data_IF_486639816985
#
_entry.id   IF_486639816985
#
_cell.length_a   1.000
_cell.length_b   1.000
_cell.length_c   1.000
_cell.angle_alpha   90.00
_cell.angle_beta   90.00
_cell.angle_gamma   90.00
#
_symmetry.space_group_name_H-M   'P 1'
#
loop_
_entity.id
_entity.type
_entity.pdbx_description
1 polymer ?
#
# COMPACT_ATOMS: atom_id res chain seq x y z
N UNK A 1 -18.58 18.18 -5.22
CA UNK A 1 -18.35 17.78 -6.88
C UNK A 1 -17.23 16.82 -6.26
N UNK A 2 -17.04 15.87 -7.49
CA UNK A 2 -15.93 14.42 -7.46
C UNK A 2 -15.26 14.65 -8.39
N UNK A 3 -13.95 14.76 -8.17
CA UNK A 3 -12.54 14.80 -8.40
C UNK A 3 -11.96 13.86 -8.45
N UNK A 4 -11.32 12.97 -9.37
CA UNK A 4 -10.71 12.03 -9.68
C UNK A 4 -9.50 12.48 -8.82
N UNK A 5 -8.65 11.38 -7.92
CA UNK A 5 -7.37 11.56 -7.09
C UNK A 5 -6.24 11.08 -7.56
N UNK A 6 -5.27 11.79 -8.06
CA UNK A 6 -3.81 11.68 -8.90
C UNK A 6 -3.39 10.47 -8.42
N UNK A 7 -3.92 9.90 -7.18
CA UNK A 7 -2.60 9.16 -6.17
C UNK A 7 -3.20 7.43 -6.67
N UNK A 8 -4.72 6.95 -6.74
CA UNK A 8 -5.50 6.22 -7.32
C UNK A 8 -6.38 5.89 -8.50
N UNK A 9 -6.22 7.18 -8.93
CA UNK A 9 -6.91 7.10 -9.98
C UNK A 9 -8.73 7.09 -10.18
N UNK A 10 -9.17 7.74 -8.75
CA UNK A 10 -10.78 6.89 -8.23
C UNK A 10 -11.21 8.48 -7.63
N UNK A 11 -12.48 8.34 -8.35
CA UNK A 11 -13.47 9.59 -8.09
C UNK A 11 -13.81 9.69 -6.57
N UNK A 12 -13.46 10.94 -5.66
CA UNK A 12 -13.70 10.88 -4.83
C UNK A 12 -14.94 12.04 -4.58
N UNK A 13 -15.84 11.96 -3.80
CA UNK A 13 -16.44 13.17 -3.53
C UNK A 13 -15.85 14.04 -2.59
N UNK A 14 -14.58 14.12 -1.40
CA UNK A 14 -13.80 14.42 -0.76
C UNK A 14 -12.55 14.17 -1.15
N UNK A 15 -12.10 15.41 -1.51
CA UNK A 15 -10.61 15.17 -2.03
C UNK A 15 -9.93 17.38 -1.08
N UNK A 16 -8.57 16.40 -1.45
CA UNK A 16 -7.61 18.00 -0.88
C UNK A 16 -7.48 18.37 -2.38
N UNK A 17 -7.61 19.28 -2.95
CA UNK A 17 -7.09 19.73 -4.37
C UNK A 17 -6.03 20.97 -4.47
N UNK A 18 -5.05 21.41 -4.85
CA UNK A 18 -4.28 22.31 -5.23
C UNK A 18 -5.53 23.16 -5.84
N UNK A 19 -5.34 24.67 -5.55
CA UNK A 19 -6.09 26.31 -6.08
C UNK A 19 -5.60 26.08 -6.89
N UNK A 20 -4.64 25.89 -7.44
CA UNK A 20 -3.83 26.81 -8.98
C UNK A 20 -3.64 25.70 -10.24
N UNK A 21 -3.48 24.37 -9.79
CA UNK A 21 -3.39 23.11 -10.54
C UNK A 21 -4.36 21.89 -10.30
N UNK A 22 -4.84 21.23 -11.59
CA UNK A 22 -5.77 20.34 -11.06
C UNK A 22 -5.58 18.67 -9.95
N UNK A 23 -4.40 19.14 -9.32
CA UNK A 23 -3.81 18.30 -8.78
C UNK A 23 -4.94 18.13 -7.62
N UNK A 24 -5.32 16.56 -7.39
CA UNK A 24 -5.94 16.26 -6.14
C UNK A 24 -6.30 14.85 -5.83
N UNK A 25 -5.66 15.18 -4.46
CA UNK A 25 -5.95 13.63 -3.54
C UNK A 25 -6.79 13.30 -3.01
N UNK A 26 -7.36 12.41 -3.04
CA UNK A 26 -8.56 11.85 -1.84
C UNK A 26 -8.01 11.67 -0.03
N UNK A 27 -8.43 11.46 0.41
CA UNK A 27 -7.93 11.77 2.11
C UNK A 27 -7.29 10.24 2.29
N UNK A 28 -7.36 8.99 1.59
CA UNK A 28 -6.64 7.87 2.11
C UNK A 28 -5.66 8.33 1.43
N UNK A 29 -5.57 8.79 0.22
CA UNK A 29 -4.08 8.66 -0.83
C UNK A 29 -3.21 10.00 0.03
N UNK A 30 -4.17 11.09 0.36
CA UNK A 30 -3.11 12.28 1.39
C UNK A 30 -2.51 11.97 2.37
N UNK A 31 -3.25 10.24 3.15
CA UNK A 31 -2.44 10.27 4.16
C UNK A 31 -1.60 8.88 4.10
N UNK A 32 -1.36 8.55 3.40
CA UNK A 32 -0.26 7.61 2.96
C UNK A 32 1.18 7.93 3.07
N UNK A 33 1.58 7.37 3.77
CA UNK A 33 3.09 7.47 4.63
C UNK A 33 4.35 7.76 3.65
N UNK A 34 5.00 8.68 3.49
CA UNK A 34 6.14 8.86 2.74
C UNK A 34 6.92 7.64 2.13
N UNK A 35 7.25 7.24 3.68
CA UNK A 35 8.20 6.38 3.78
C UNK A 35 7.56 5.14 4.96
N UNK A 36 8.01 3.90 4.46
CA UNK A 36 7.67 2.69 5.12
C UNK A 36 9.08 1.96 5.25
N UNK A 37 9.06 1.32 6.25
CA UNK A 37 9.93 0.20 6.33
C UNK A 37 9.51 -1.26 5.98
N UNK A 38 9.48 -2.39 4.83
CA UNK A 38 9.51 -3.34 4.78
C UNK A 38 10.04 -4.60 5.63
N UNK A 39 9.66 -5.69 5.70
CA UNK A 39 10.25 -6.59 6.57
C UNK A 39 11.64 -7.67 6.36
N UNK A 40 11.56 -7.64 4.54
CA UNK A 40 12.93 -8.27 4.11
C UNK A 40 13.72 -7.50 4.10
N UNK A 41 13.98 -5.90 4.12
CA UNK A 41 14.37 -4.89 3.38
C UNK A 41 14.94 -4.12 4.56
N UNK A 42 16.21 -3.64 5.04
CA UNK A 42 16.96 -2.90 5.43
C UNK A 42 16.68 -1.56 4.80
N UNK A 43 16.34 -1.40 3.95
CA UNK A 43 16.07 -0.01 3.07
C UNK A 43 14.61 0.39 3.58
N UNK A 44 14.13 1.89 3.09
CA UNK A 44 13.53 2.39 3.12
C UNK A 44 12.39 2.40 2.08
N UNK A 45 11.49 1.68 1.83
CA UNK A 45 10.35 2.41 0.59
C UNK A 45 9.92 3.69 0.32
N UNK A 46 10.39 4.49 -0.30
CA UNK A 46 9.42 5.34 -0.91
C UNK A 46 8.23 4.99 -1.78
N UNK A 47 6.86 6.17 -1.54
CA UNK A 47 6.24 6.50 -1.60
C UNK A 47 5.96 7.42 -3.05
N UNK A 48 5.96 6.89 -4.23
CA UNK A 48 6.29 7.16 -5.73
C UNK A 48 5.35 7.15 -6.52
N UNK A 49 4.93 8.43 -7.67
CA UNK A 49 4.04 8.41 -8.40
C UNK A 49 4.86 7.77 -10.07
N UNK A 50 3.65 7.41 -10.59
CA UNK A 50 3.79 6.43 -11.48
C UNK A 50 4.50 7.42 -12.56
N UNK A 51 4.67 8.83 -13.03
CA UNK A 51 5.54 9.55 -14.06
C UNK A 51 6.75 9.57 -14.12
N UNK A 52 7.23 9.11 -12.96
CA UNK A 52 8.60 9.25 -12.71
C UNK A 52 9.22 8.24 -13.09
N UNK A 53 8.63 6.75 -13.73
CA UNK A 53 9.01 5.74 -13.94
C UNK A 53 9.04 5.71 -16.04
N UNK A 54 9.92 6.76 -15.97
CA UNK A 54 10.78 6.36 -17.49
C UNK A 54 10.20 4.92 -18.19
N UNK A 55 9.40 4.58 -18.72
CA UNK A 55 9.80 3.03 -19.72
C UNK A 55 8.64 2.76 -19.97
N UNK A 56 7.30 3.03 -19.22
CA UNK A 56 6.03 1.85 -19.39
C UNK A 56 6.53 0.80 -19.15
N UNK A 57 7.13 0.06 -18.64
CA UNK A 57 7.62 -1.37 -18.19
C UNK A 57 6.09 -1.74 -17.44
N UNK A 58 5.95 -2.51 -17.02
CA UNK A 58 4.91 -3.60 -16.50
C UNK A 58 5.70 -3.71 -15.38
N UNK A 59 5.89 -3.28 -14.12
CA UNK A 59 6.27 -3.66 -12.81
C UNK A 59 5.93 -4.85 -12.22
N UNK A 60 6.46 -5.70 -11.44
CA UNK A 60 5.44 -7.10 -10.74
C UNK A 60 5.89 -6.31 -9.27
N UNK A 61 4.44 -6.32 -8.33
CA UNK A 61 4.97 -6.21 -7.08
C UNK A 61 5.23 -7.72 -6.56
N UNK A 62 6.45 -8.23 -5.53
CA UNK A 62 7.07 -9.15 -5.11
C UNK A 62 6.64 -9.43 -4.16
N UNK A 63 5.38 -8.75 -3.24
CA UNK A 63 4.23 -9.21 -2.45
C UNK A 63 3.08 -10.35 -2.79
N UNK A 64 2.85 -9.82 -3.89
CA UNK A 64 1.23 -10.53 -4.08
C UNK A 64 2.01 -11.17 -5.57
N UNK A 65 2.83 -11.15 -6.09
CA UNK A 65 3.09 -11.48 -7.13
C UNK A 65 2.40 -10.95 -8.73
N UNK A 66 1.65 -10.36 -8.74
CA UNK A 66 1.14 -9.74 -9.43
C UNK A 66 0.66 -8.27 -10.42
N UNK A 67 1.05 -7.89 -11.15
CA UNK A 67 1.18 -6.57 -11.96
C UNK A 67 0.82 -5.34 -11.52
N UNK A 68 2.05 -4.62 -11.68
CA UNK A 68 1.75 -2.47 -10.79
C UNK A 68 0.64 -1.91 -11.96
N UNK A 69 -0.06 -0.97 -11.42
CA UNK A 69 -0.56 -0.35 -12.40
C UNK A 69 0.34 1.37 -12.39
N UNK A 70 1.52 1.57 -13.53
CA UNK A 70 2.07 2.47 -13.47
C UNK A 70 1.72 3.95 -13.53
N UNK A 71 0.17 3.86 -13.27
CA UNK A 71 -0.57 5.47 -13.33
C UNK A 71 -1.03 5.82 -11.84
N UNK A 72 -0.56 4.50 -11.14
CA UNK A 72 -1.09 5.03 -9.70
C UNK A 72 0.27 4.94 -8.69
N UNK A 73 0.23 5.40 -7.73
CA UNK A 73 1.09 5.73 -6.66
C UNK A 73 1.70 3.86 -6.16
N UNK A 74 2.65 4.13 -5.75
CA UNK A 74 3.21 2.48 -5.49
C UNK A 74 4.52 2.85 -4.37
N UNK A 75 4.88 2.03 -3.59
CA UNK A 75 6.23 1.93 -2.85
C UNK A 75 7.18 1.74 -3.51
N UNK A 76 8.46 2.07 -3.79
CA UNK A 76 9.70 1.83 -3.85
C UNK A 76 10.87 1.60 -3.66
N UNK A 77 11.89 0.95 -3.59
CA UNK A 77 13.43 0.75 -2.97
C UNK A 77 13.82 1.60 -4.00
N UNK A 78 14.48 2.81 -3.91
CA UNK A 78 15.47 3.49 -4.60
C UNK A 78 16.90 2.71 -4.99
N UNK A 79 16.92 1.20 -4.67
CA UNK A 79 18.62 1.13 -4.70
C UNK A 79 18.02 -0.83 -6.06
N UNK A 80 16.84 -0.87 -5.66
CA UNK A 80 16.22 -1.82 -6.34
C UNK A 80 15.56 -1.93 -7.12
N UNK A 81 14.50 -1.18 -7.77
CA UNK A 81 13.09 -0.86 -8.67
C UNK A 81 12.76 -1.67 -8.20
N UNK A 82 12.43 -1.90 -7.12
CA UNK A 82 10.97 -2.81 -6.94
C UNK A 82 10.02 -1.96 -6.98
N UNK A 83 8.44 -2.40 -7.71
CA UNK A 83 7.02 -1.78 -7.26
C UNK A 83 6.10 -2.26 -6.89
N UNK A 84 5.88 -1.76 -4.99
CA UNK A 84 5.05 -2.73 -4.18
C UNK A 84 3.41 -1.86 -4.44
N UNK A 85 2.69 -2.71 -4.32
CA UNK A 85 1.19 -1.97 -4.26
C UNK A 85 0.89 -0.98 -2.67
N UNK A 86 0.55 0.27 -3.10
CA UNK A 86 0.36 0.57 -1.11
C UNK A 86 -0.12 -0.52 -0.62
N UNK A 87 -0.78 -1.25 -1.19
CA UNK A 87 -1.86 -2.03 -0.15
C UNK A 87 -1.52 -3.32 0.13
N UNK A 88 -0.21 -3.85 -0.60
CA UNK A 88 0.68 -4.89 -0.16
C UNK A 88 1.46 -4.28 1.01
N UNK A 89 1.48 -3.31 0.74
CA UNK A 89 3.01 -2.65 1.89
C UNK A 89 1.75 -2.31 3.13
N UNK A 90 1.03 -1.57 3.21
CA UNK A 90 0.29 -1.07 4.46
C UNK A 90 -0.61 -2.19 4.57
N UNK A 91 -1.36 -2.83 3.91
CA UNK A 91 -2.30 -3.76 4.70
C UNK A 91 -3.76 -3.44 4.48
N UNK A 92 -4.57 -3.91 4.39
CA UNK A 92 -6.39 -3.09 4.11
C UNK A 92 -6.37 -2.88 5.33
N UNK A 93 -6.14 -2.77 6.47
CA UNK A 93 -6.46 -2.88 8.13
C UNK A 93 -5.39 -1.52 7.82
N UNK A 94 -4.96 -0.68 7.49
CA UNK A 94 -3.94 0.12 7.92
C UNK A 94 -5.01 1.43 8.34
N UNK A 95 -6.35 1.55 7.75
CA UNK A 95 -7.04 2.39 8.12
C UNK A 95 -7.95 1.88 9.34
N UNK A 96 -8.35 0.54 9.72
CA UNK A 96 -8.97 0.51 10.41
C UNK A 96 -8.54 0.60 11.98
N UNK A 97 -9.21 0.51 12.61
CA UNK A 97 -9.00 0.57 14.32
C UNK A 97 -9.51 -0.69 14.85
N UNK A 98 -9.03 -1.70 14.91
CA UNK A 98 -9.19 -2.88 15.38
C UNK A 98 -10.03 -3.57 16.85
N UNK A 99 -10.69 -3.69 17.25
CA UNK A 99 -10.81 -4.23 18.37
C UNK A 99 -10.38 -5.48 18.89
N UNK A 100 -9.50 -6.15 18.00
CA UNK A 100 -9.08 -7.36 18.19
C UNK A 100 -7.82 -6.66 18.13
N UNK A 101 -6.71 -7.95 18.85
CA UNK A 101 -5.26 -7.84 18.51
C UNK A 101 -4.62 -8.10 17.59
N UNK A 102 -3.77 -7.18 17.11
CA UNK A 102 -2.83 -7.14 16.19
C UNK A 102 -1.34 -7.50 15.87
N UNK A 103 -1.27 -8.69 15.20
CA UNK A 103 0.24 -9.29 15.26
C UNK A 103 1.21 -8.48 14.37
N UNK A 104 2.26 -8.06 14.40
CA UNK A 104 3.24 -7.72 13.00
C UNK A 104 3.26 -9.23 12.74
N UNK A 105 3.48 -9.38 10.85
CA UNK A 105 3.85 -10.25 10.32
C UNK A 105 5.47 -10.32 10.29
N UNK A 106 6.13 -10.66 10.69
CA UNK A 106 7.33 -10.50 11.30
C UNK A 106 8.00 -12.39 10.22
N UNK A 107 7.53 -13.11 10.52
CA UNK A 107 7.50 -14.82 10.31
C UNK A 107 8.00 -14.47 8.77
N UNK A 108 9.04 -15.76 8.00
CA UNK A 108 9.14 -16.07 6.93
C UNK A 108 8.20 -16.90 6.57
N UNK A 109 7.09 -17.34 6.79
CA UNK A 109 5.87 -17.81 6.65
C UNK A 109 4.74 -16.71 6.66
N UNK A 110 4.05 -16.95 5.64
CA UNK A 110 2.95 -16.23 5.79
C UNK A 110 1.11 -16.83 6.63
N UNK A 111 1.23 -16.20 8.00
CA UNK A 111 0.09 -16.84 9.08
C UNK A 111 -0.74 -16.70 8.40
N UNK A 112 -1.90 -17.85 9.04
CA UNK A 112 -3.61 -17.63 8.70
C UNK A 112 -4.12 -16.32 9.50
N UNK A 113 -4.79 -15.57 8.69
CA UNK A 113 -5.35 -14.20 9.13
C UNK A 113 -7.04 -14.60 9.54
N UNK A 114 -7.64 -14.42 10.63
CA UNK A 114 -8.69 -14.99 10.80
C UNK A 114 -9.99 -13.77 9.76
N UNK A 115 -9.64 -12.58 9.37
CA UNK A 115 -10.49 -12.22 8.75
C UNK A 115 -10.47 -12.49 7.35
N UNK A 116 -8.53 -12.70 6.79
CA UNK A 116 -8.59 -12.45 5.64
C UNK A 116 -9.42 -14.26 5.18
N UNK A 117 -9.25 -15.24 6.13
CA UNK A 117 -9.63 -16.29 5.91
C UNK A 117 -8.21 -16.94 5.03
N UNK A 118 -6.73 -16.71 4.54
CA UNK A 118 -6.20 -17.06 3.81
C UNK A 118 -4.82 -16.92 4.58
N UNK A 119 -3.76 -17.74 4.19
CA UNK A 119 -2.41 -17.09 4.53
C UNK A 119 -1.87 -15.71 4.27
N UNK A 120 -1.87 -14.67 5.64
CA UNK A 120 -2.12 -13.12 4.78
C UNK A 120 -0.76 -13.06 4.11
N UNK A 121 -0.56 -12.32 3.58
CA UNK A 121 0.74 -11.52 2.54
C UNK A 121 0.83 -9.95 3.11
N UNK A 122 -0.10 -9.49 4.05
CA UNK A 122 0.21 -7.97 4.57
C UNK A 122 1.00 -8.04 5.70
N UNK A 123 1.63 -6.90 5.91
CA UNK A 123 2.53 -6.62 7.23
C UNK A 123 1.92 -7.21 8.53
N UNK A 124 0.79 -6.93 8.77
CA UNK A 124 -0.08 -7.59 10.27
C UNK A 124 -0.91 -8.55 9.72
N UNK A 125 -1.90 -9.32 10.52
CA UNK A 125 -2.78 -10.09 11.11
C UNK A 125 -3.16 -10.41 12.13
N UNK A 126 -4.70 -10.59 11.48
CA UNK A 126 -5.32 -10.47 12.98
C UNK A 126 -5.59 -12.17 13.43
N UNK A 127 -5.29 -12.59 14.53
CA UNK A 127 -5.03 -13.65 15.25
C UNK A 127 -6.71 -14.22 15.98
N UNK A 128 -6.90 -15.43 16.24
CA UNK A 128 -7.76 -15.54 17.47
C UNK A 128 -7.54 -15.08 18.48
N UNK A 129 -8.00 -14.67 19.94
CA UNK A 129 -6.87 -14.56 21.01
C UNK A 129 -7.14 -15.81 21.73
N UNK A 130 -8.19 -16.94 21.39
CA UNK A 130 -8.38 -18.63 21.83
C UNK A 130 -7.63 -19.65 20.72
N UNK A 131 -7.21 -18.92 19.86
CA UNK A 131 -5.81 -20.28 19.40
C UNK A 131 -4.29 -20.36 19.69
N UNK A 132 -3.71 -21.10 19.81
CA UNK A 132 -2.67 -21.63 20.19
C UNK A 132 -1.34 -20.80 19.49
#
# INVERSE_FOLDING_TARGET
EFKTCVACDVKSPSVLSCTICDFALDIKCATLPTKVRHKCDDNYLSLCLGDKYVGGEILWCDICETKTDPNVWFYTNEDYGAALHVKCVLGDLYYFKPEVEVIINRGMTRPFCIICKVRCIFPFYLRDPLSP
#
